data_IF_545618027967
#
_entry.id   IF_545618027967
#
_cell.length_a   1.000
_cell.length_b   1.000
_cell.length_c   1.000
_cell.angle_alpha   90.00
_cell.angle_beta   90.00
_cell.angle_gamma   90.00
#
_symmetry.space_group_name_H-M   'P 1'
#
loop_
_entity.id
_entity.type
_entity.pdbx_description
1 polymer ?
#
# COMPACT_ATOMS: atom_id res chain seq x y z
N UNK A 1 -16.36 -30.06 -18.44
CA UNK A 1 -15.41 -29.97 -19.37
C UNK A 1 -13.98 -29.96 -18.35
N UNK A 2 -13.44 -30.86 -18.11
CA UNK A 2 -12.20 -30.59 -17.58
C UNK A 2 -11.08 -30.11 -18.47
N UNK A 3 -10.42 -28.62 -18.13
CA UNK A 3 -9.53 -28.48 -18.78
C UNK A 3 -8.11 -29.11 -18.53
N UNK A 4 -7.79 -29.90 -19.14
CA UNK A 4 -6.28 -30.94 -18.80
C UNK A 4 -5.67 -29.61 -18.70
N UNK A 5 -4.66 -30.43 -17.71
CA UNK A 5 -3.33 -29.89 -17.23
C UNK A 5 -2.08 -30.02 -18.51
N UNK A 6 -2.28 -28.97 -19.24
CA UNK A 6 -1.51 -28.72 -20.37
C UNK A 6 -0.51 -28.21 -19.65
N UNK A 7 0.76 -29.22 -19.43
CA UNK A 7 2.04 -28.97 -18.94
C UNK A 7 3.21 -28.47 -20.49
N UNK A 8 2.05 -27.28 -21.00
CA UNK A 8 2.82 -27.03 -22.16
C UNK A 8 4.41 -26.19 -21.82
N UNK A 9 5.56 -26.87 -21.40
CA UNK A 9 6.54 -26.43 -22.14
C UNK A 9 7.27 -25.02 -23.00
N UNK A 10 6.14 -24.85 -23.82
CA UNK A 10 6.17 -23.74 -24.68
C UNK A 10 5.62 -21.98 -24.02
N UNK A 11 4.98 -22.39 -23.22
CA UNK A 11 4.85 -21.33 -22.67
C UNK A 11 5.45 -20.34 -21.52
N UNK A 12 6.52 -20.41 -21.95
CA UNK A 12 7.63 -20.13 -20.64
C UNK A 12 7.35 -18.28 -21.17
N UNK A 13 7.67 -17.63 -20.03
CA UNK A 13 7.56 -16.05 -20.67
C UNK A 13 8.67 -15.32 -19.20
N UNK A 14 9.17 -14.54 -19.83
CA UNK A 14 9.94 -13.12 -18.68
C UNK A 14 8.85 -12.17 -17.99
N UNK A 15 9.09 -12.19 -16.55
CA UNK A 15 8.05 -11.16 -15.86
C UNK A 15 8.79 -10.15 -15.58
N UNK A 16 8.99 -8.95 -16.22
CA UNK A 16 10.11 -7.87 -15.91
C UNK A 16 9.78 -7.56 -14.49
N UNK A 17 10.88 -6.85 -13.84
CA UNK A 17 10.63 -6.78 -12.54
C UNK A 17 9.65 -6.04 -11.77
N UNK A 18 9.20 -5.03 -12.51
CA UNK A 18 7.74 -4.21 -12.46
C UNK A 18 7.14 -4.81 -12.32
N UNK A 19 6.70 -6.14 -12.84
CA UNK A 19 5.80 -6.95 -13.18
C UNK A 19 6.14 -7.85 -12.40
N UNK A 20 6.82 -8.86 -11.24
CA UNK A 20 6.98 -9.50 -10.19
C UNK A 20 6.12 -8.53 -9.21
N UNK A 21 6.23 -7.16 -9.43
CA UNK A 21 5.62 -6.54 -8.07
C UNK A 21 4.58 -5.52 -8.45
N UNK A 22 3.80 -5.72 -7.41
CA UNK A 22 2.53 -4.73 -7.61
C UNK A 22 2.86 -4.04 -6.13
N UNK A 23 4.18 -3.87 -4.97
CA UNK A 23 3.71 -3.24 -3.83
C UNK A 23 4.80 -2.56 -4.00
N UNK A 24 4.95 -1.61 -3.04
CA UNK A 24 5.90 -0.29 -2.76
C UNK A 24 7.44 -0.98 -2.48
N UNK A 25 7.39 -2.13 -2.08
CA UNK A 25 8.64 -3.13 -1.53
C UNK A 25 9.02 -3.56 -2.49
N UNK A 26 8.44 -4.50 -3.68
CA UNK A 26 8.89 -5.41 -4.47
C UNK A 26 9.27 -4.39 -5.48
N UNK A 27 9.12 -3.49 -5.87
CA UNK A 27 9.73 -2.14 -6.85
C UNK A 27 10.87 -1.17 -6.30
N UNK A 28 10.89 -1.21 -4.84
CA UNK A 28 12.25 -0.93 -3.94
C UNK A 28 13.45 -2.05 -3.95
N UNK A 29 13.04 -3.00 -4.31
CA UNK A 29 14.04 -4.14 -3.86
C UNK A 29 14.59 -3.82 -4.98
N UNK A 30 13.16 -3.96 -6.13
CA UNK A 30 14.42 -4.09 -8.01
C UNK A 30 15.10 -3.07 -8.43
N UNK A 31 14.21 -1.83 -7.77
CA UNK A 31 15.25 -0.62 -7.96
C UNK A 31 16.27 0.19 -7.17
N UNK A 32 16.63 -1.02 -6.05
CA UNK A 32 17.93 -1.14 -5.42
C UNK A 32 18.96 -1.36 -6.13
N UNK A 33 18.99 -2.26 -7.32
CA UNK A 33 20.00 -2.75 -8.00
C UNK A 33 20.96 -1.26 -8.96
N UNK A 34 20.23 -0.47 -8.66
CA UNK A 34 19.99 1.02 -9.50
C UNK A 34 19.70 1.82 -8.74
N UNK A 35 20.74 2.35 -7.48
CA UNK A 35 20.93 3.38 -7.41
C UNK A 35 19.98 4.18 -5.80
N UNK A 36 20.90 4.68 -5.06
CA UNK A 36 20.00 5.54 -4.17
C UNK A 36 20.12 7.06 -4.31
N UNK A 37 18.99 7.77 -4.97
CA UNK A 37 18.97 9.36 -4.93
C UNK A 37 17.50 9.85 -5.02
N UNK A 38 17.25 10.03 -3.27
CA UNK A 38 16.56 10.68 -3.26
C UNK A 38 16.45 11.61 -2.04
N UNK A 39 16.87 12.77 -1.87
CA UNK A 39 17.36 13.27 -1.27
C UNK A 39 18.23 14.93 -1.34
N UNK A 40 18.43 15.28 -2.24
CA UNK A 40 18.93 16.59 -2.47
C UNK A 40 18.70 17.29 -4.09
N UNK A 41 17.85 18.17 -4.22
CA UNK A 41 17.45 19.21 -5.42
C UNK A 41 16.23 19.27 -6.10
N UNK A 42 15.39 19.55 -5.65
CA UNK A 42 14.76 20.14 -6.48
C UNK A 42 13.98 21.75 -5.94
N UNK A 43 15.10 22.43 -5.92
CA UNK A 43 15.39 24.29 -6.13
C UNK A 43 16.09 24.31 -7.63
N UNK A 44 15.54 24.80 -8.38
CA UNK A 44 16.25 25.52 -9.84
C UNK A 44 15.78 24.91 -10.98
N UNK A 45 14.94 24.94 -11.39
CA UNK A 45 14.71 25.01 -13.21
C UNK A 45 13.02 26.13 -13.32
N UNK A 46 13.18 27.01 -13.15
CA UNK A 46 12.93 28.38 -13.60
C UNK A 46 13.01 29.15 -15.00
N UNK A 47 12.64 29.88 -16.19
CA UNK A 47 13.64 30.19 -17.09
C UNK A 47 14.84 29.91 -17.93
N UNK A 48 14.75 29.82 -19.21
CA UNK A 48 14.07 30.48 -20.19
C UNK A 48 14.00 29.79 -21.60
N UNK A 49 12.76 30.64 -22.31
CA UNK A 49 13.16 30.05 -23.95
C UNK A 49 14.08 30.66 -24.76
N UNK A 50 14.73 30.43 -25.34
CA UNK A 50 14.99 30.69 -26.63
C UNK A 50 16.57 30.24 -28.04
N UNK A 51 15.23 29.43 -29.00
CA UNK A 51 16.02 30.24 -30.51
C UNK A 51 17.23 28.76 -30.71
N UNK A 52 17.18 27.70 -31.42
CA UNK A 52 17.72 27.61 -32.56
C UNK A 52 18.86 27.45 -32.97
N UNK A 53 20.32 26.46 -33.13
CA UNK A 53 20.71 26.21 -34.60
C UNK A 53 21.73 25.38 -34.52
N UNK A 54 22.09 24.29 -34.97
CA UNK A 54 23.26 23.64 -35.79
C UNK A 54 23.99 22.71 -34.90
N UNK A 55 23.64 21.34 -35.42
CA UNK A 55 25.08 20.22 -34.58
C UNK A 55 26.72 21.00 -35.12
N UNK A 56 27.89 20.48 -35.10
CA UNK A 56 28.49 19.52 -35.38
C UNK A 56 29.60 18.76 -34.37
N UNK A 57 29.81 17.74 -34.82
CA UNK A 57 31.30 16.61 -34.38
C UNK A 57 31.54 16.19 -33.56
N UNK A 58 31.13 14.77 -32.53
CA UNK A 58 31.57 13.94 -32.18
C UNK A 58 33.15 13.53 -32.41
N UNK A 59 33.89 14.06 -31.56
CA UNK A 59 34.96 13.50 -31.08
C UNK A 59 36.00 14.38 -30.44
N UNK A 60 36.06 15.55 -30.19
CA UNK A 60 36.89 16.38 -29.35
C UNK A 60 36.49 16.94 -27.60
N UNK A 61 35.60 16.13 -27.16
CA UNK A 61 34.90 16.41 -25.99
C UNK A 61 35.52 15.94 -24.25
N UNK A 62 36.44 14.76 -25.21
CA UNK A 62 36.75 13.89 -23.99
C UNK A 62 38.26 14.13 -23.34
N UNK A 63 38.57 15.19 -23.30
CA UNK A 63 40.49 15.44 -22.98
C UNK A 63 40.02 16.80 -21.83
N UNK A 64 38.74 18.02 -22.08
CA UNK A 64 38.80 19.23 -21.20
C UNK A 64 38.08 18.55 -19.40
N UNK A 65 37.39 17.80 -19.81
CA UNK A 65 36.31 17.12 -18.44
C UNK A 65 37.60 16.52 -17.61
N UNK A 66 38.77 15.82 -17.56
CA UNK A 66 39.41 15.63 -16.72
C UNK A 66 40.34 16.20 -16.27
N UNK A 67 40.48 17.54 -16.52
CA UNK A 67 41.48 18.47 -15.49
C UNK A 67 40.55 19.64 -15.07
N UNK A 68 39.28 19.80 -14.84
CA UNK A 68 38.45 20.41 -14.13
C UNK A 68 38.03 19.75 -12.89
N UNK A 69 38.02 18.25 -12.75
CA UNK A 69 37.70 17.59 -11.30
C UNK A 69 39.20 17.55 -10.50
N UNK A 70 39.76 18.67 -10.58
CA UNK A 70 40.87 18.34 -9.52
C UNK A 70 41.46 19.81 -9.36
N UNK A 71 40.90 20.53 -8.99
CA UNK A 71 40.84 22.07 -8.50
C UNK A 71 40.04 22.43 -7.29
N UNK A 72 39.04 21.71 -6.76
CA UNK A 72 38.15 22.11 -5.83
C UNK A 72 38.34 21.28 -4.41
N UNK A 73 39.52 20.97 -3.85
CA UNK A 73 39.97 19.80 -2.72
C UNK A 73 40.74 20.84 -1.47
N UNK A 74 40.82 21.83 -2.06
CA UNK A 74 42.11 23.09 -0.92
C UNK A 74 41.45 24.26 -1.02
N UNK A 75 40.25 24.38 -0.14
CA UNK A 75 39.72 25.51 0.76
C UNK A 75 38.45 25.31 0.86
N UNK A 76 38.40 24.33 2.33
CA UNK A 76 36.89 24.60 3.28
C UNK A 76 37.43 24.07 4.75
N UNK A 77 38.42 24.36 5.23
CA UNK A 77 38.76 23.45 6.64
C UNK A 77 37.45 24.71 7.46
N UNK A 78 36.68 23.60 8.53
CA UNK A 78 35.50 24.42 9.11
C UNK A 78 33.93 23.92 8.28
N UNK A 79 33.54 23.30 8.00
CA UNK A 79 32.25 22.88 8.92
C UNK A 79 32.33 21.04 9.72
N UNK A 80 32.78 20.90 9.98
CA UNK A 80 32.89 19.76 11.23
C UNK A 80 32.47 20.06 12.66
N UNK A 81 31.04 19.93 12.70
CA UNK A 81 30.12 20.50 13.86
C UNK A 81 29.40 20.94 13.22
N UNK A 82 27.67 20.25 13.41
CA UNK A 82 27.34 19.65 14.13
C UNK A 82 26.43 18.29 13.07
N UNK A 83 26.89 16.98 13.33
CA UNK A 83 25.39 16.27 13.34
C UNK A 83 24.12 16.63 13.98
N UNK A 84 23.27 16.47 13.69
CA UNK A 84 22.17 16.21 14.57
C UNK A 84 21.97 14.99 15.29
N UNK A 85 23.31 14.92 16.79
CA UNK A 85 23.15 13.77 17.41
C UNK A 85 21.64 13.73 17.78
N UNK A 86 21.02 12.32 17.11
CA UNK A 86 20.01 11.83 17.93
C UNK A 86 18.79 11.21 17.17
N UNK A 87 18.55 10.27 17.09
CA UNK A 87 17.25 10.08 17.19
C UNK A 87 16.01 10.93 18.35
N UNK A 88 15.49 11.88 17.77
CA UNK A 88 14.59 12.28 19.25
C UNK A 88 13.64 11.43 18.90
N UNK A 89 13.91 10.13 19.67
CA UNK A 89 12.48 9.81 20.35
C UNK A 89 11.81 10.83 20.99
N UNK A 90 10.52 11.09 20.38
CA UNK A 90 9.35 11.69 21.09
C UNK A 90 9.19 11.05 22.12
N UNK A 91 9.24 11.83 23.53
CA UNK A 91 9.11 10.41 24.44
C UNK A 91 7.61 10.15 24.39
N UNK A 92 6.26 12.02 24.03
CA UNK A 92 5.50 11.51 24.04
C UNK A 92 4.25 10.36 22.49
N UNK A 93 5.56 10.71 21.61
CA UNK A 93 4.92 9.54 20.73
C UNK A 93 5.36 8.33 21.13
N UNK A 94 6.02 7.77 22.05
CA UNK A 94 6.62 6.62 22.56
C UNK A 94 5.46 6.31 23.49
N UNK A 95 5.45 7.25 24.07
CA UNK A 95 3.94 7.12 25.39
C UNK A 95 2.66 6.71 24.67
N UNK A 96 2.35 7.28 24.06
CA UNK A 96 1.05 7.48 22.82
C UNK A 96 1.00 6.19 21.97
N UNK A 97 2.31 5.96 21.22
CA UNK A 97 2.43 4.34 20.92
C UNK A 97 2.21 2.98 22.40
N UNK A 98 2.71 3.41 23.35
CA UNK A 98 2.31 2.66 24.19
C UNK A 98 0.87 2.47 24.97
N UNK A 99 0.41 3.73 24.92
CA UNK A 99 -0.95 3.51 25.00
C UNK A 99 -2.34 3.27 24.20
N UNK A 100 -1.40 3.57 22.95
CA UNK A 100 -2.32 3.14 21.40
C UNK A 100 -2.02 1.12 21.68
N UNK A 101 -0.75 0.40 22.27
CA UNK A 101 -0.73 -0.83 22.23
C UNK A 101 -0.92 -1.44 23.75
N UNK A 102 -1.68 -0.96 24.85
CA UNK A 102 -2.77 -1.10 25.42
C UNK A 102 -3.85 -0.95 26.15
N UNK A 103 -4.74 -2.14 25.61
CA UNK A 103 -6.32 -2.46 25.66
C UNK A 103 -6.65 -1.80 27.14
N UNK A 104 -5.99 -2.15 28.10
CA UNK A 104 -6.43 -1.87 29.44
C UNK A 104 -6.27 -0.41 29.87
N UNK A 105 -6.15 0.55 28.45
CA UNK A 105 -5.98 1.99 28.73
C UNK A 105 -6.90 2.18 28.09
N UNK A 106 -7.99 1.35 27.52
CA UNK A 106 -9.27 1.92 26.55
C UNK A 106 -10.19 2.06 27.80
N UNK A 107 -9.88 3.63 28.41
CA UNK A 107 -10.98 4.00 29.84
C UNK A 107 -12.59 4.39 29.02
N UNK A 108 -13.87 4.26 28.75
CA UNK A 108 -14.55 5.17 27.89
C UNK A 108 -15.65 5.64 29.25
N UNK A 109 -15.03 4.65 30.26
CA UNK A 109 -16.01 5.59 32.07
C UNK A 109 -16.43 6.81 31.87
N UNK A 110 -15.57 7.72 31.46
CA UNK A 110 -15.23 9.18 31.92
C UNK A 110 -16.04 9.87 30.02
N UNK A 111 -16.31 9.32 29.58
CA UNK A 111 -16.88 9.48 27.85
C UNK A 111 -18.06 9.87 27.67
N UNK A 112 -18.36 10.45 27.01
CA UNK A 112 -19.99 10.68 26.22
C UNK A 112 -20.00 9.77 25.30
N UNK A 113 -20.72 8.62 25.11
CA UNK A 113 -21.01 7.54 23.87
C UNK A 113 -22.05 8.53 23.01
N UNK A 114 -20.93 8.81 21.66
CA UNK A 114 -21.57 9.29 20.36
C UNK A 114 -22.47 8.49 20.01
N UNK A 115 -23.11 9.24 19.17
CA UNK A 115 -24.70 9.01 18.46
C UNK A 115 -24.71 7.36 17.51
N UNK A 116 -23.24 7.54 16.74
CA UNK A 116 -23.15 6.29 15.59
C UNK A 116 -23.04 4.80 16.48
N UNK A 117 -23.25 4.11 15.57
CA UNK A 117 -22.67 2.53 16.35
C UNK A 117 -21.22 2.70 16.04
N UNK A 118 -20.15 2.51 17.15
CA UNK A 118 -19.07 1.83 17.15
C UNK A 118 -18.59 0.67 16.97
N UNK A 119 -19.94 -0.64 17.16
CA UNK A 119 -19.04 -1.72 17.24
C UNK A 119 -18.45 -2.44 15.48
N UNK A 120 -17.13 -2.99 15.52
CA UNK A 120 -16.37 -3.23 14.86
C UNK A 120 -17.21 -4.15 13.94
N UNK A 121 -17.32 -4.38 12.29
CA UNK A 121 -17.36 -5.18 11.79
C UNK A 121 -16.24 -5.45 10.98
N UNK A 122 -15.96 -6.77 10.89
CA UNK A 122 -14.91 -7.41 9.91
C UNK A 122 -15.59 -8.47 9.24
N UNK A 123 -16.01 -8.65 8.44
CA UNK A 123 -16.23 -9.37 7.47
C UNK A 123 -15.59 -10.22 7.16
N UNK A 124 -16.15 -11.48 6.50
CA UNK A 124 -15.41 -12.97 6.82
C UNK A 124 -15.51 -13.19 5.40
N UNK A 125 -14.63 -13.66 4.28
CA UNK A 125 -14.40 -14.41 3.48
C UNK A 125 -14.75 -15.65 3.42
N UNK A 126 -15.43 -16.31 2.39
CA UNK A 126 -15.29 -17.95 2.95
C UNK A 126 -15.38 -18.29 1.60
N UNK A 127 -15.01 -19.78 1.26
CA UNK A 127 -15.09 -20.26 0.47
C UNK A 127 -15.94 -21.29 -0.02
N UNK A 128 -17.37 -21.19 -0.16
CA UNK A 128 -18.52 -21.78 -0.37
C UNK A 128 -18.82 -22.76 -1.37
N UNK A 129 -17.69 -23.01 -2.63
CA UNK A 129 -17.49 -23.93 -3.33
C UNK A 129 -18.79 -24.12 -4.40
N UNK A 130 -19.51 -22.92 -4.48
CA UNK A 130 -20.48 -23.00 -5.61
C UNK A 130 -20.01 -22.32 -7.45
N UNK A 131 -19.33 -22.19 -6.98
CA UNK A 131 -18.14 -21.47 -8.60
C UNK A 131 -17.13 -22.11 -8.40
N UNK A 132 -16.72 -22.93 -8.39
CA UNK A 132 -14.94 -22.99 -8.46
C UNK A 132 -14.29 -23.47 -9.84
N UNK A 133 -13.08 -23.30 -9.97
CA UNK A 133 -12.60 -23.46 -10.92
C UNK A 133 -11.14 -23.71 -10.78
N UNK A 134 -11.08 -25.15 -11.19
CA UNK A 134 -9.63 -25.84 -10.47
C UNK A 134 -8.42 -26.75 -11.58
N UNK A 135 -7.32 -26.99 -11.13
CA UNK A 135 -6.82 -28.13 -12.18
C UNK A 135 -5.69 -28.59 -10.60
N UNK A 136 -4.80 -29.53 -11.21
CA UNK A 136 -3.82 -30.36 -10.06
C UNK A 136 -3.43 -29.15 -9.10
N UNK A 137 -2.81 -28.06 -9.08
CA UNK A 137 -1.61 -27.52 -8.33
C UNK A 137 -3.05 -26.01 -7.85
N UNK A 138 -3.79 -25.69 -8.49
CA UNK A 138 -4.50 -24.04 -8.60
C UNK A 138 -6.08 -24.68 -8.18
N UNK A 139 -6.63 -24.06 -7.63
CA UNK A 139 -8.08 -23.78 -6.91
C UNK A 139 -8.58 -22.37 -6.73
N UNK A 140 -9.56 -22.14 -7.71
CA UNK A 140 -10.43 -20.47 -7.59
C UNK A 140 -11.38 -20.52 -7.14
N UNK A 141 -11.98 -20.30 -6.23
CA UNK A 141 -13.59 -20.21 -5.69
C UNK A 141 -13.56 -18.81 -5.91
N UNK A 142 -14.71 -18.96 -7.02
CA UNK A 142 -15.39 -17.62 -6.99
C UNK A 142 -17.13 -17.39 -7.20
N UNK A 143 -17.14 -18.23 -5.97
CA UNK A 143 -18.46 -17.88 -5.47
C UNK A 143 -18.93 -16.64 -5.16
N UNK A 144 -18.30 -15.89 -4.30
CA UNK A 144 -18.54 -14.88 -3.66
C UNK A 144 -17.84 -13.52 -4.76
N UNK A 145 -17.70 -13.80 -5.75
CA UNK A 145 -17.24 -12.59 -6.98
C UNK A 145 -18.24 -11.70 -6.94
N UNK A 146 -19.28 -11.59 -6.74
CA UNK A 146 -20.39 -10.40 -6.65
C UNK A 146 -19.98 -9.56 -4.97
N UNK A 147 -19.35 -10.16 -4.14
CA UNK A 147 -19.38 -9.54 -2.74
C UNK A 147 -17.49 -8.82 -2.83
N UNK A 148 -16.82 -8.97 -4.20
CA UNK A 148 -15.78 -7.90 -4.61
C UNK A 148 -14.53 -8.91 -4.39
N UNK A 149 -14.71 -10.60 -4.10
CA UNK A 149 -13.18 -11.27 -3.40
C UNK A 149 -13.37 -12.44 -4.51
N UNK A 150 -12.44 -13.08 -4.79
CA UNK A 150 -12.27 -15.03 -4.83
C UNK A 150 -11.31 -15.38 -3.86
N UNK A 151 -11.16 -16.52 -3.57
CA UNK A 151 -10.38 -16.81 -2.99
C UNK A 151 -9.27 -18.26 -3.37
N UNK A 152 -8.02 -18.00 -3.58
CA UNK A 152 -7.39 -18.63 -4.67
C UNK A 152 -6.24 -19.76 -3.63
N UNK A 153 -6.37 -20.82 -4.21
CA UNK A 153 -5.73 -21.69 -3.07
C UNK A 153 -4.60 -22.54 -4.26
N UNK A 154 -3.27 -22.55 -3.85
CA UNK A 154 -2.29 -23.30 -4.35
C UNK A 154 -1.70 -24.92 -3.75
N UNK A 155 -1.71 -25.62 -4.46
CA UNK A 155 -0.90 -27.07 -3.81
C UNK A 155 -0.43 -27.53 -4.77
N UNK A 156 0.56 -27.13 -5.61
CA UNK A 156 1.86 -27.52 -6.28
C UNK A 156 2.95 -27.25 -5.51
N UNK A 157 4.01 -27.92 -5.89
CA UNK A 157 5.32 -27.81 -5.34
C UNK A 157 6.52 -26.48 -5.37
N UNK A 158 6.08 -25.58 -6.33
CA UNK A 158 6.85 -24.60 -6.70
C UNK A 158 6.87 -23.78 -5.55
N UNK A 159 8.50 -23.29 -5.42
CA UNK A 159 8.86 -22.89 -3.83
C UNK A 159 8.46 -21.16 -4.13
N UNK A 160 7.89 -20.57 -5.13
CA UNK A 160 8.06 -19.25 -5.82
C UNK A 160 7.01 -19.15 -6.70
N UNK A 161 5.23 -18.75 -6.38
CA UNK A 161 4.29 -18.74 -7.04
C UNK A 161 3.73 -17.32 -7.53
N UNK A 162 3.45 -16.97 -8.36
CA UNK A 162 3.13 -15.63 -8.58
C UNK A 162 0.96 -15.57 -9.07
N UNK A 163 0.58 -14.48 -8.52
CA UNK A 163 -1.17 -14.75 -8.99
C UNK A 163 -1.15 -13.69 -10.05
N UNK A 164 -1.72 -13.27 -11.11
CA UNK A 164 -2.29 -12.41 -11.36
C UNK A 164 -3.58 -12.15 -11.85
N UNK A 165 -4.45 -11.19 -11.33
CA UNK A 165 -5.44 -10.93 -11.56
C UNK A 165 -5.19 -9.60 -12.02
N UNK A 166 -5.92 -9.79 -13.58
CA UNK A 166 -6.14 -8.68 -14.51
C UNK A 166 -7.54 -7.81 -14.69
N UNK A 167 -7.52 -6.81 -14.03
CA UNK A 167 -9.43 -6.35 -14.21
C UNK A 167 -9.66 -6.14 -15.49
N UNK A 168 -11.01 -5.38 -15.01
CA UNK A 168 -11.50 -4.35 -16.71
C UNK A 168 -11.30 -2.98 -17.07
N UNK A 169 -9.70 -2.82 -16.15
CA UNK A 169 -9.39 -1.84 -16.08
C UNK A 169 -8.00 -2.27 -16.82
N UNK A 170 -7.97 -2.90 -16.88
CA UNK A 170 -6.63 -3.36 -17.77
C UNK A 170 -4.99 -3.34 -16.73
N UNK A 171 -5.39 -2.78 -15.11
CA UNK A 171 -4.37 -2.99 -14.59
C UNK A 171 -4.28 -4.72 -13.66
N UNK A 172 -3.32 -4.81 -14.11
CA UNK A 172 -2.48 -6.15 -13.73
C UNK A 172 -1.84 -6.15 -12.40
N UNK A 173 -2.59 -6.67 -11.38
CA UNK A 173 -2.41 -6.65 -9.81
C UNK A 173 -1.72 -8.21 -9.58
N UNK A 174 -0.13 -8.41 -9.29
CA UNK A 174 0.59 -9.45 -9.13
C UNK A 174 1.27 -9.44 -7.27
N UNK A 175 0.73 -10.95 -7.56
CA UNK A 175 0.63 -11.44 -5.66
C UNK A 175 1.34 -12.21 -5.68
N UNK A 176 2.42 -12.50 -4.35
CA UNK A 176 3.01 -13.86 -4.08
C UNK A 176 1.96 -14.84 -3.47
N UNK A 177 1.85 -15.76 -4.08
CA UNK A 177 0.74 -17.08 -3.09
C UNK A 177 1.72 -17.75 -1.90
N UNK A 178 1.05 -18.03 -1.16
CA UNK A 178 1.69 -18.79 -0.22
C UNK A 178 1.67 -20.75 -0.51
N UNK A 179 3.32 -20.83 -0.78
CA UNK A 179 3.58 -22.46 -1.46
C UNK A 179 3.18 -23.50 -0.17
N UNK A 180 3.52 -23.25 0.77
CA UNK A 180 3.48 -24.05 1.77
C UNK A 180 2.16 -24.91 2.32
N UNK A 181 1.58 -25.87 1.35
CA UNK A 181 1.02 -26.55 0.68
C UNK A 181 -0.85 -26.07 1.24
N UNK A 182 -1.22 -24.98 0.50
CA UNK A 182 -2.75 -25.04 0.45
C UNK A 182 -3.57 -23.89 1.51
N UNK A 183 -2.95 -22.95 1.58
CA UNK A 183 -3.80 -21.87 2.26
C UNK A 183 -4.99 -21.39 1.30
N UNK A 184 -5.64 -20.89 1.42
CA UNK A 184 -7.20 -20.61 1.43
C UNK A 184 -6.63 -18.76 1.24
N UNK A 185 -6.01 -18.09 0.50
CA UNK A 185 -5.81 -16.83 0.12
C UNK A 185 -6.82 -15.79 -0.73
N UNK A 186 -7.04 -14.72 0.40
CA UNK A 186 -8.13 -14.07 -0.85
C UNK A 186 -7.73 -12.72 -1.74
N UNK A 187 -8.30 -12.34 -2.05
CA UNK A 187 -7.75 -11.51 -3.68
C UNK A 187 -9.09 -10.44 -3.76
N UNK A 188 -9.15 -8.90 -3.52
CA UNK A 188 -10.16 -8.69 -4.40
C UNK A 188 -9.86 -8.34 -5.67
N UNK A 189 -11.46 -7.91 -5.90
CA UNK A 189 -11.50 -7.55 -7.42
C UNK A 189 -11.91 -5.78 -7.32
N UNK A 190 -11.20 -5.44 -7.64
CA UNK A 190 -11.08 -4.24 -7.15
C UNK A 190 -11.94 -2.94 -8.37
N UNK A 191 -11.14 -3.68 -9.08
CA UNK A 191 -11.32 -2.95 -10.65
C UNK A 191 -13.16 -3.12 -10.93
N UNK A 192 -14.44 -3.37 -9.98
CA UNK A 192 -15.67 -3.23 -10.42
C UNK A 192 -15.92 -4.01 -11.31
N UNK A 193 -16.89 -3.87 -12.03
CA UNK A 193 -17.83 -4.86 -13.15
C UNK A 193 -17.20 -5.12 -13.97
N UNK A 194 -16.95 -6.09 -14.89
CA UNK A 194 -16.19 -7.02 -15.91
C UNK A 194 -16.03 -8.30 -15.99
N UNK A 195 -15.15 -8.37 -17.12
CA UNK A 195 -14.12 -9.37 -17.06
C UNK A 195 -12.69 -9.55 -16.41
N UNK A 196 -12.54 -10.46 -15.42
CA UNK A 196 -11.49 -10.21 -15.08
C UNK A 196 -10.48 -11.88 -15.38
N UNK A 197 -9.50 -11.67 -15.48
CA UNK A 197 -8.27 -12.61 -15.85
C UNK A 197 -7.53 -12.49 -14.62
N UNK A 198 -7.61 -14.16 -13.99
CA UNK A 198 -6.80 -14.86 -13.45
C UNK A 198 -5.76 -15.93 -13.47
N UNK A 199 -4.52 -15.67 -13.27
CA UNK A 199 -3.22 -16.36 -13.73
C UNK A 199 -2.67 -17.11 -12.36
N UNK A 200 -2.36 -17.76 -12.17
CA UNK A 200 -1.33 -18.42 -11.30
C UNK A 200 -0.11 -19.20 -12.36
N UNK A 201 1.22 -18.92 -11.73
CA UNK A 201 2.38 -18.91 -12.51
C UNK A 201 3.25 -19.27 -11.54
N UNK A 202 4.01 -20.65 -11.83
CA UNK A 202 4.97 -21.06 -11.03
C UNK A 202 6.45 -20.66 -11.55
N UNK A 203 7.11 -20.75 -10.71
CA UNK A 203 8.67 -20.11 -11.18
C UNK A 203 9.42 -21.22 -11.40
N UNK A 204 10.19 -20.79 -12.87
CA UNK A 204 11.11 -22.18 -12.79
C UNK A 204 12.48 -21.81 -12.49
N UNK A 205 12.98 -20.39 -13.09
CA UNK A 205 14.52 -19.88 -12.21
C UNK A 205 14.16 -18.12 -12.69
N UNK A 206 14.85 -17.89 -11.70
CA UNK A 206 15.11 -16.31 -11.65
C UNK A 206 13.67 -15.44 -11.47
N UNK A 207 13.77 -14.97 -12.73
CA UNK A 207 12.27 -14.15 -13.54
C UNK A 207 11.75 -14.68 -14.57
N UNK A 208 11.64 -16.09 -14.81
CA UNK A 208 11.01 -16.83 -15.42
C UNK A 208 10.05 -17.90 -15.05
N UNK A 209 8.67 -17.97 -15.53
CA UNK A 209 7.71 -18.37 -15.22
C UNK A 209 7.10 -18.91 -16.43
N UNK A 210 6.32 -19.71 -15.57
CA UNK A 210 4.91 -20.89 -16.44
C UNK A 210 3.81 -20.86 -15.90
N UNK A 211 2.61 -20.79 -17.18
CA UNK A 211 1.29 -20.27 -16.91
C UNK A 211 1.15 -22.01 -16.02
N UNK A 212 0.53 -22.27 -14.74
CA UNK A 212 -0.05 -23.01 -13.48
C UNK A 212 -1.33 -23.05 -14.19
N UNK A 213 -2.21 -22.00 -13.92
CA UNK A 213 -3.26 -22.00 -14.12
C UNK A 213 -4.11 -20.99 -14.76
N UNK A 214 -5.10 -20.69 -15.79
CA UNK A 214 -5.53 -19.25 -15.71
C UNK A 214 -7.15 -19.74 -15.74
N UNK A 215 -8.22 -18.52 -15.92
CA UNK A 215 -9.31 -18.43 -15.66
C UNK A 215 -9.92 -17.24 -16.10
N UNK A 216 -10.72 -16.81 -16.64
CA UNK A 216 -11.77 -16.08 -17.08
C UNK A 216 -12.86 -16.10 -16.04
N UNK A 217 -13.18 -14.86 -15.57
CA UNK A 217 -14.56 -14.87 -14.61
C UNK A 217 -14.82 -13.45 -14.98
N UNK A 218 -16.82 -13.25 -14.93
CA UNK A 218 -17.40 -12.17 -15.42
C UNK A 218 -17.95 -11.96 -13.96
N UNK A 219 -17.61 -10.82 -13.36
CA UNK A 219 -17.99 -9.90 -12.28
C UNK A 219 -19.21 -8.82 -12.09
N UNK A 220 -20.18 -8.90 -11.46
CA UNK A 220 -20.79 -8.12 -11.38
C UNK A 220 -21.50 -8.02 -9.60
N UNK A 221 -21.13 -6.79 -9.14
CA UNK A 221 -20.48 -6.50 -7.92
C UNK A 221 -22.11 -5.98 -7.36
N UNK A 222 -22.51 -6.53 -6.16
CA UNK A 222 -23.44 -6.45 -5.26
C UNK A 222 -23.45 -4.40 -5.26
N UNK A 223 -22.32 -4.57 -4.73
CA UNK A 223 -22.38 -2.88 -4.17
C UNK A 223 -20.28 -2.69 -4.42
N UNK A 224 -20.43 -1.46 -5.05
CA UNK A 224 -19.09 -1.14 -5.61
C UNK A 224 -17.77 -1.38 -4.46
N UNK A 225 -18.45 -1.09 -2.93
CA UNK A 225 -17.76 -0.76 -2.22
C UNK A 225 -16.99 -1.65 -1.08
N UNK A 226 -18.00 -3.26 -1.66
CA UNK A 226 -17.14 -4.40 -0.67
C UNK A 226 -15.72 -4.72 -1.12
N UNK A 227 -15.45 -4.49 -2.22
CA UNK A 227 -14.01 -4.61 -2.40
C UNK A 227 -13.35 -4.51 -1.19
N UNK A 228 -13.87 -2.93 -0.69
CA UNK A 228 -12.81 -2.25 0.32
C UNK A 228 -13.17 -2.07 1.68
N UNK A 229 -14.18 -3.11 2.08
CA UNK A 229 -14.83 -3.63 2.92
C UNK A 229 -13.88 -5.03 3.76
N UNK A 230 -13.99 -6.02 2.82
CA UNK A 230 -13.51 -7.28 2.94
C UNK A 230 -11.60 -7.24 3.16
N UNK A 231 -11.35 -7.83 4.68
CA UNK A 231 -9.92 -8.75 4.66
C UNK A 231 -10.01 -9.41 3.02
N UNK A 232 -8.09 -8.45 3.06
CA UNK A 232 -7.23 -9.28 1.39
C UNK A 232 -6.25 -9.57 1.90
N UNK A 233 -5.57 -10.09 0.78
CA UNK A 233 -3.69 -10.29 1.41
C UNK A 233 -3.17 -8.90 2.13
N UNK A 234 -2.94 -7.98 1.49
CA UNK A 234 -2.87 -6.82 1.92
C UNK A 234 -3.21 -6.20 3.13
N UNK A 235 -4.40 -6.25 3.11
CA UNK A 235 -5.41 -5.42 3.96
C UNK A 235 -5.78 -6.82 5.08
N UNK A 236 -4.82 -7.02 5.86
CA UNK A 236 -5.27 -8.65 6.59
C UNK A 236 -5.75 -8.22 8.09
N UNK A 237 -7.36 -8.02 8.21
CA UNK A 237 -7.35 -7.70 9.92
C UNK A 237 -8.45 -8.82 10.48
N UNK A 238 -9.14 -9.00 11.26
CA UNK A 238 -10.06 -9.88 12.00
C UNK A 238 -10.66 -9.23 13.18
N UNK A 239 -11.91 -9.75 13.84
CA UNK A 239 -12.17 -9.43 15.34
C UNK A 239 -11.13 -9.62 16.20
N UNK A 240 -10.59 -10.38 16.14
CA UNK A 240 -9.35 -10.72 17.29
C UNK A 240 -8.20 -9.61 17.26
N UNK A 241 -7.92 -9.06 16.47
CA UNK A 241 -6.82 -8.28 16.14
C UNK A 241 -6.98 -6.85 17.35
N UNK A 242 -5.53 -6.75 17.69
CA UNK A 242 -5.66 -5.29 18.67
C UNK A 242 -5.87 -3.94 17.75
N UNK A 243 -5.71 -3.68 17.00
CA UNK A 243 -5.82 -2.99 16.24
C UNK A 243 -7.24 -2.39 16.04
N UNK A 244 -8.39 -3.73 16.28
CA UNK A 244 -9.79 -3.37 15.54
C UNK A 244 -10.01 -2.69 16.92
N UNK A 245 -9.90 -3.19 17.81
CA UNK A 245 -10.36 -3.17 19.48
C UNK A 245 -10.01 -1.50 19.42
N UNK A 246 -9.11 -1.33 19.02
CA UNK A 246 -8.11 0.22 19.59
C UNK A 246 -9.59 1.55 18.53
N UNK A 247 -9.69 0.75 17.43
CA UNK A 247 -10.58 1.14 16.21
C UNK A 247 -11.93 1.70 16.67
N UNK A 248 -12.49 0.69 17.59
CA UNK A 248 -13.58 0.69 18.48
C UNK A 248 -13.80 1.63 19.55
N UNK A 249 -12.70 1.58 20.68
CA UNK A 249 -12.32 2.39 21.35
C UNK A 249 -12.47 3.83 20.71
N UNK A 250 -11.25 4.04 19.68
CA UNK A 250 -11.22 5.42 19.29
C UNK A 250 -12.71 6.09 18.66
N UNK A 251 -13.55 5.33 18.12
CA UNK A 251 -14.94 5.52 17.28
C UNK A 251 -16.05 6.09 18.51
N UNK A 252 -15.77 5.94 19.74
CA UNK A 252 -16.51 5.40 20.74
C UNK A 252 -17.39 6.87 21.07
N UNK A 253 -17.41 7.88 20.78
CA UNK A 253 -17.51 9.46 21.25
C UNK A 253 -18.29 9.81 19.85
N UNK A 254 -17.77 9.16 18.59
CA UNK A 254 -17.97 9.70 17.13
C UNK A 254 -20.06 9.53 16.93
N UNK A 255 -20.12 10.60 16.28
CA UNK A 255 -21.86 10.87 16.00
C UNK A 255 -21.69 10.43 14.19
N UNK A 256 -21.05 10.50 13.81
CA UNK A 256 -20.95 10.56 12.19
C UNK A 256 -19.44 9.39 11.67
N UNK A 257 -19.45 9.34 10.47
CA UNK A 257 -18.26 8.50 9.78
C UNK A 257 -17.19 9.83 9.83
N UNK A 258 -17.14 10.86 9.60
CA UNK A 258 -16.47 12.10 9.69
C UNK A 258 -15.34 11.87 10.89
N UNK A 259 -16.21 11.66 11.96
CA UNK A 259 -15.74 11.51 13.17
C UNK A 259 -14.49 10.65 13.58
N UNK A 260 -14.75 9.63 13.21
CA UNK A 260 -14.35 8.33 13.13
C UNK A 260 -13.12 8.44 12.26
N UNK A 261 -13.11 8.66 11.12
CA UNK A 261 -11.82 8.78 10.51
C UNK A 261 -10.82 10.02 10.96
N UNK A 262 -11.75 10.89 11.74
CA UNK A 262 -10.88 11.62 12.30
C UNK A 262 -10.24 11.32 13.61
N UNK A 263 -10.33 10.83 14.31
CA UNK A 263 -10.32 10.12 15.48
C UNK A 263 -8.81 9.27 15.01
N UNK A 264 -9.06 8.04 14.00
CA UNK A 264 -8.51 7.18 13.70
C UNK A 264 -7.25 8.18 12.94
N UNK A 265 -7.60 8.90 12.16
CA UNK A 265 -5.48 9.52 11.34
C UNK A 265 -5.61 9.91 12.29
N UNK A 266 -6.26 10.95 13.82
CA UNK A 266 -5.29 12.03 14.16
C UNK A 266 -4.68 10.97 15.70
N UNK A 267 -4.46 9.96 15.66
CA UNK A 267 -4.35 9.07 16.62
C UNK A 267 -3.12 8.44 16.14
N UNK A 268 -2.96 7.79 15.06
CA UNK A 268 -1.91 7.53 13.91
C UNK A 268 -0.45 8.26 13.86
N UNK A 269 -0.89 9.55 13.33
CA UNK A 269 -0.52 10.38 13.25
C UNK A 269 0.40 10.93 14.13
N UNK A 270 0.13 11.15 15.57
CA UNK A 270 0.51 11.64 16.48
C UNK A 270 1.36 10.37 17.32
N UNK A 271 1.33 9.25 17.29
CA UNK A 271 1.61 7.55 17.89
C UNK A 271 2.42 6.65 17.35
N UNK A 272 2.05 7.17 15.46
CA UNK A 272 3.66 6.65 14.66
C UNK A 272 4.80 6.97 14.69
N UNK A 273 6.22 6.52 14.55
CA UNK A 273 6.80 6.89 13.67
C UNK A 273 7.41 6.00 12.55
N UNK A 274 8.48 6.73 11.72
CA UNK A 274 8.56 6.12 10.53
C UNK A 274 9.92 5.59 10.70
N UNK A 275 9.63 3.71 10.34
CA UNK A 275 10.77 3.31 10.07
C UNK A 275 12.16 3.23 9.24
N UNK A 276 12.88 3.97 9.23
CA UNK A 276 14.55 4.04 8.17
C UNK A 276 14.58 3.16 8.16
N UNK A 277 14.81 2.07 8.96
CA UNK A 277 15.85 0.86 8.92
C UNK A 277 14.24 -0.51 7.97
N UNK A 278 13.85 -0.29 8.26
CA UNK A 278 12.94 -1.17 7.25
C UNK A 278 12.52 -0.70 6.30
N UNK A 279 12.74 0.53 5.95
CA UNK A 279 12.66 1.03 4.22
C UNK A 279 13.74 0.91 3.83
N UNK A 280 14.54 0.33 4.61
CA UNK A 280 16.67 0.34 3.88
C UNK A 280 16.21 -1.03 3.52
N UNK A 281 15.97 -2.31 4.65
CA UNK A 281 15.90 -3.41 4.74
C UNK A 281 14.87 -4.60 4.14
N UNK A 282 13.94 -3.77 4.64
CA UNK A 282 12.38 -4.44 4.18
C UNK A 282 12.67 -5.86 2.73
N UNK A 283 12.31 -6.63 2.55
CA UNK A 283 12.27 -7.66 1.02
C UNK A 283 10.78 -7.42 0.87
N UNK A 284 10.93 -8.46 -0.85
CA UNK A 284 10.22 -8.54 -1.47
C UNK A 284 8.97 -9.48 -0.92
N UNK A 285 7.75 -9.37 -1.15
CA UNK A 285 6.65 -9.90 -0.44
C UNK A 285 6.67 -9.54 1.12
N UNK A 286 7.00 -9.00 1.62
CA UNK A 286 6.75 -8.20 2.90
C UNK A 286 4.76 -7.67 2.97
N UNK A 287 4.51 -8.22 4.16
CA UNK A 287 2.88 -7.59 4.11
C UNK A 287 2.67 -7.32 5.52
N UNK A 288 1.99 -6.13 6.33
CA UNK A 288 2.11 -6.02 7.41
C UNK A 288 1.56 -6.69 8.34
N UNK A 289 1.93 -7.04 9.50
CA UNK A 289 1.17 -7.33 10.83
C UNK A 289 0.40 -6.00 11.01
N UNK A 290 -0.40 -5.71 11.00
CA UNK A 290 -1.30 -4.71 11.99
C UNK A 290 -1.48 -4.01 13.42
N UNK A 291 -1.20 -5.49 14.39
CA UNK A 291 -0.60 -5.70 15.43
C UNK A 291 0.72 -5.56 15.63
N UNK A 292 1.49 -5.88 15.37
CA UNK A 292 2.71 -5.34 15.37
C UNK A 292 3.08 -4.47 15.04
N UNK A 293 2.71 -3.57 14.22
CA UNK A 293 2.33 -2.17 13.86
C UNK A 293 2.15 -0.97 14.84
N UNK A 294 1.16 -1.61 15.26
CA UNK A 294 0.13 -0.88 16.27
C UNK A 294 0.96 -0.82 17.81
N UNK A 295 1.55 -2.19 17.81
CA UNK A 295 2.19 -2.23 19.16
C UNK A 295 3.46 -1.68 19.26
N UNK A 296 4.63 -1.72 18.13
CA UNK A 296 5.23 -0.93 17.78
C UNK A 296 5.52 0.11 17.69
N UNK A 297 3.94 1.25 17.26
CA UNK A 297 3.95 2.32 16.68
C UNK A 297 5.28 3.10 15.81
N UNK A 298 5.55 1.83 15.05
CA UNK A 298 6.68 2.29 14.12
C UNK A 298 6.23 1.33 12.75
N UNK A 299 6.77 2.00 11.58
CA UNK A 299 6.43 1.48 10.13
C UNK A 299 6.54 2.35 9.43
N UNK A 300 6.71 1.72 8.04
CA UNK A 300 6.81 2.18 6.99
C UNK A 300 5.27 2.84 6.00
N UNK A 301 5.25 3.32 5.19
CA UNK A 301 4.34 3.93 4.53
C UNK A 301 3.31 2.95 4.28
N UNK A 302 3.90 1.73 3.98
CA UNK A 302 2.53 0.65 3.46
C UNK A 302 2.46 -0.10 4.94
N UNK A 303 2.65 0.10 6.25
CA UNK A 303 2.13 0.03 7.18
C UNK A 303 1.41 0.80 7.80
N UNK A 304 1.47 2.24 7.84
CA UNK A 304 0.89 2.87 7.95
C UNK A 304 -0.30 2.79 7.24
N UNK A 305 -0.94 2.85 5.63
CA UNK A 305 -1.61 2.34 5.12
C UNK A 305 -2.77 1.51 5.17
N UNK A 306 -2.20 0.21 5.69
CA UNK A 306 -2.71 -1.29 5.93
C UNK A 306 -3.26 -0.65 7.27
N UNK A 307 -2.85 -0.76 8.45
CA UNK A 307 -2.98 -0.47 9.79
C UNK A 307 -4.51 0.64 9.63
N UNK A 308 -4.10 1.65 9.28
CA UNK A 308 -5.46 2.76 9.13
C UNK A 308 -6.91 1.98 8.43
N UNK A 309 -5.98 1.58 7.13
CA UNK A 309 -6.91 0.62 6.00
C UNK A 309 -8.10 0.04 6.90
N UNK A 310 -7.80 -1.11 7.93
CA UNK A 310 -7.87 -2.03 8.04
C UNK A 310 -8.78 -1.62 9.90
N UNK A 311 -8.60 -0.98 9.96
CA UNK A 311 -9.10 -0.01 11.49
C UNK A 311 -10.55 0.39 10.81
N UNK A 312 -10.42 1.45 9.30
CA UNK A 312 -11.83 2.32 8.78
C UNK A 312 -12.43 1.17 8.34
N UNK A 313 -12.02 0.16 7.54
CA UNK A 313 -12.68 -1.13 7.03
C UNK A 313 -13.18 -1.83 8.16
N UNK A 314 -12.70 -1.54 9.39
CA UNK A 314 -13.89 -2.88 10.51
C UNK A 314 -14.49 -1.85 11.27
N UNK A 315 -14.86 -0.64 10.97
CA UNK A 315 -15.55 0.69 11.15
C UNK A 315 -16.78 0.41 9.83
N UNK A 316 -17.30 -0.21 9.17
CA UNK A 316 -17.55 -0.10 8.18
C UNK A 316 -17.53 0.96 6.78
N UNK A 317 -16.48 1.89 7.02
CA UNK A 317 -16.18 2.78 6.31
C UNK A 317 -15.00 2.11 5.41
N UNK A 318 -15.77 2.35 3.82
CA UNK A 318 -14.82 1.59 2.62
C UNK A 318 -13.61 2.51 2.47
N UNK A 319 -12.40 2.28 2.19
CA UNK A 319 -10.97 2.36 2.87
C UNK A 319 -10.30 1.46 1.36
N UNK A 320 -9.72 2.51 0.25
CA UNK A 320 -8.62 2.02 -0.44
C UNK A 320 -7.21 2.17 -0.05
N UNK A 321 -6.48 0.79 0.47
CA UNK A 321 -4.92 0.95 0.62
C UNK A 321 -4.30 1.38 -0.76
N UNK A 322 -3.87 2.15 -1.21
CA UNK A 322 -3.18 2.46 -2.30
C UNK A 322 -1.98 2.64 -2.71
N UNK A 323 -1.17 2.20 -3.77
CA UNK A 323 0.42 2.63 -3.73
C UNK A 323 0.41 3.06 -5.02
N UNK A 324 1.21 3.84 -5.63
CA UNK A 324 1.86 4.45 -6.32
C UNK A 324 3.17 5.52 -6.34
N UNK A 325 3.36 6.97 -6.87
CA UNK A 325 3.88 7.78 -6.55
C UNK A 325 3.69 9.02 -6.33
N UNK A 326 4.48 9.40 -5.19
CA UNK A 326 4.13 10.74 -4.30
C UNK A 326 5.19 11.70 -5.18
N UNK A 327 5.07 12.77 -5.61
CA UNK A 327 6.17 13.16 -6.53
C UNK A 327 7.14 11.84 -7.26
N UNK A 328 8.18 11.75 -7.08
CA UNK A 328 9.28 10.68 -7.35
C UNK A 328 9.43 9.45 -6.96
N UNK A 329 8.90 9.72 -5.35
CA UNK A 329 8.65 8.85 -4.43
C UNK A 329 7.99 7.71 -4.42
N UNK A 330 8.29 6.58 -4.99
CA UNK A 330 7.35 5.11 -4.48
C UNK A 330 6.36 5.15 -3.57
N UNK A 331 5.27 5.35 -3.23
CA UNK A 331 4.73 5.71 -1.95
C UNK A 331 3.79 4.68 -1.92
N UNK A 332 2.74 4.66 -0.66
CA UNK A 332 1.37 3.61 0.04
C UNK A 332 0.55 4.87 0.62
N UNK A 333 -0.10 4.92 0.76
CA UNK A 333 -1.38 6.00 1.38
C UNK A 333 -2.67 5.12 1.08
N UNK A 334 -3.67 6.01 1.53
CA UNK A 334 -5.15 5.56 1.54
C UNK A 334 -6.08 6.18 0.90
N UNK A 335 -7.28 6.14 0.63
CA UNK A 335 -8.24 6.55 0.28
C UNK A 335 -9.72 6.58 0.95
N UNK A 336 -10.37 7.14 1.88
CA UNK A 336 -11.51 6.32 2.00
C UNK A 336 -12.91 7.41 1.49
N UNK A 337 -13.91 6.69 1.57
CA UNK A 337 -14.98 7.23 1.23
C UNK A 337 -16.17 7.18 2.31
N UNK A 338 -16.71 8.19 2.18
CA UNK A 338 -17.92 8.60 3.38
C UNK A 338 -19.12 9.49 2.94
N UNK A 339 -20.10 9.36 3.46
CA UNK A 339 -20.97 10.33 2.99
C UNK A 339 -21.46 11.75 3.66
N UNK A 340 -20.58 11.67 4.95
CA UNK A 340 -20.80 12.94 5.67
C UNK A 340 -19.46 14.00 4.51
N UNK A 341 -20.43 15.42 5.02
CA UNK A 341 -19.41 16.25 4.41
C UNK A 341 -18.68 17.58 5.46
N UNK A 342 -17.20 17.40 5.52
CA UNK A 342 -16.35 18.47 6.36
C UNK A 342 -14.82 18.45 5.97
N UNK A 343 -13.87 18.53 7.01
CA UNK A 343 -12.65 18.35 6.84
C UNK A 343 -11.98 18.20 8.16
N UNK A 344 -10.99 16.88 7.83
CA UNK A 344 -10.60 16.30 8.69
C UNK A 344 -9.07 17.73 8.84
N UNK A 345 -8.75 17.93 10.23
CA UNK A 345 -7.49 18.93 10.36
C UNK A 345 -7.55 20.10 8.99
N UNK A 346 -8.75 20.40 8.65
CA UNK A 346 -8.99 21.57 8.11
C UNK A 346 -8.27 21.18 6.49
N UNK A 347 -7.94 20.33 6.35
CA UNK A 347 -7.00 19.63 5.36
C UNK A 347 -7.17 18.84 4.67
N UNK A 348 -8.24 17.83 4.50
CA UNK A 348 -8.47 16.79 4.22
C UNK A 348 -10.06 17.20 4.05
N UNK A 349 -10.90 17.26 2.73
CA UNK A 349 -12.21 17.65 2.32
C UNK A 349 -12.75 16.05 2.04
N UNK A 350 -13.91 15.84 2.66
CA UNK A 350 -15.08 15.04 2.03
C UNK A 350 -16.05 15.67 2.02
N UNK A 351 -16.55 15.26 0.71
CA UNK A 351 -18.01 16.12 -0.27
C UNK A 351 -18.67 15.10 -0.34
N UNK A 352 -19.02 13.86 0.52
CA UNK A 352 -19.88 13.06 0.53
C UNK A 352 -20.10 12.21 -0.60
N UNK A 353 -18.57 12.49 -2.17
CA UNK A 353 -19.62 11.91 -3.41
C UNK A 353 -18.03 10.95 -3.85
N UNK A 354 -16.62 11.75 -3.54
CA UNK A 354 -15.52 10.82 -3.97
C UNK A 354 -14.62 10.39 -2.95
N UNK A 355 -13.83 9.33 -2.98
CA UNK A 355 -12.93 8.79 -2.38
C UNK A 355 -11.81 10.08 -1.63
N UNK A 356 -11.37 10.39 -0.78
CA UNK A 356 -10.85 11.58 -0.46
C UNK A 356 -9.28 10.68 0.44
N UNK A 357 -8.01 11.46 -0.76
CA UNK A 357 -6.93 10.91 -0.37
C UNK A 357 -6.40 10.80 1.17
N UNK A 358 -5.96 10.63 1.82
CA UNK A 358 -5.39 10.45 3.59
C UNK A 358 -3.79 9.70 3.50
N UNK A 359 -2.70 10.48 3.76
CA UNK A 359 -1.43 10.51 3.61
C UNK A 359 -0.96 10.10 5.19
N UNK A 360 -1.35 9.35 6.14
CA UNK A 360 -0.59 9.20 7.52
C UNK A 360 0.74 9.00 7.87
N UNK A 361 1.22 8.81 6.55
CA UNK A 361 2.54 8.71 6.98
C UNK A 361 2.96 10.10 6.70
N UNK A 362 2.90 10.42 5.66
CA UNK A 362 3.60 12.05 5.29
C UNK A 362 2.85 12.97 6.60
N UNK A 363 1.64 12.96 6.97
CA UNK A 363 1.10 13.63 7.88
C UNK A 363 2.11 13.68 9.31
N UNK A 364 2.75 12.34 9.88
CA UNK A 364 3.45 11.74 10.84
C UNK A 364 4.88 12.40 11.16
N UNK A 365 5.39 12.64 9.85
CA UNK A 365 6.91 12.96 9.01
C UNK A 365 7.00 14.59 8.84
N UNK A 366 5.48 15.09 8.52
CA UNK A 366 6.20 16.71 7.69
C UNK A 366 5.32 17.54 9.10
N UNK A 367 6.11 18.85 9.02
CA UNK A 367 5.57 20.01 9.41
C UNK A 367 4.14 20.19 8.66
N UNK A 368 2.77 20.68 9.41
CA UNK A 368 1.59 21.07 8.88
C UNK A 368 1.63 21.95 7.69
N UNK A 369 2.93 23.05 7.97
CA UNK A 369 2.54 24.12 6.73
C UNK A 369 2.86 23.09 5.22
N UNK A 370 3.98 22.41 5.08
CA UNK A 370 4.24 22.05 4.32
C UNK A 370 3.15 20.55 3.86
N UNK A 371 2.79 20.10 4.38
CA UNK A 371 1.87 18.84 4.57
C UNK A 371 0.48 19.30 3.91
N UNK A 372 -0.19 20.48 4.17
CA UNK A 372 -1.54 20.94 2.99
C UNK A 372 -0.87 21.51 1.75
N UNK A 373 0.57 22.05 1.70
CA UNK A 373 0.33 22.11 -0.14
C UNK A 373 0.62 20.80 -0.45
N UNK A 374 1.17 19.96 -0.40
CA UNK A 374 1.72 18.69 -0.67
C UNK A 374 0.37 17.77 -1.39
N UNK A 375 -0.33 17.44 0.21
CA UNK A 375 -1.92 16.94 -0.25
C UNK A 375 -2.70 17.45 -1.16
N UNK A 376 -2.45 18.46 -0.58
CA UNK A 376 -3.46 19.66 -0.96
C UNK A 376 -4.69 18.89 -1.80
N UNK A 377 -4.75 19.16 -3.32
CA UNK A 377 -6.05 18.74 -4.31
C UNK A 377 -5.53 16.80 -4.73
N UNK A 378 -4.26 16.44 -4.23
CA UNK A 378 -3.74 14.95 -4.63
C UNK A 378 -3.15 15.21 -6.27
N UNK A 379 -2.85 16.30 -6.18
CA UNK A 379 -2.17 16.27 -7.60
C UNK A 379 -0.45 15.66 -7.71
N UNK A 380 -0.22 16.00 -6.92
CA UNK A 380 1.15 15.09 -6.29
C UNK A 380 0.84 13.86 -6.45
N UNK A 381 -0.02 12.96 -6.55
CA UNK A 381 -0.05 11.55 -6.26
C UNK A 381 -0.78 10.90 -7.40
N UNK A 382 0.09 10.26 -8.23
CA UNK A 382 -0.30 9.09 -9.09
C UNK A 382 0.05 7.76 -8.98
N UNK A 383 -1.43 7.00 -8.85
CA UNK A 383 -2.16 6.00 -8.16
C UNK A 383 -1.69 4.35 -9.07
N UNK A 384 -1.22 3.68 -8.91
CA UNK A 384 -0.62 2.63 -9.69
C UNK A 384 -1.88 1.42 -9.17
N UNK A 385 -1.78 1.31 -8.04
CA UNK A 385 -2.64 -0.32 -7.58
C UNK A 385 -3.29 0.30 -6.38
N UNK A 386 -4.42 -0.42 -6.54
CA UNK A 386 -5.37 -0.16 -5.55
C UNK A 386 -6.09 -1.26 -4.25
N UNK A 387 -5.61 -1.41 -3.53
CA UNK A 387 -6.25 -2.74 -2.86
C UNK A 387 -7.29 -2.46 -1.39
#
# INVERSE_FOLDING_TARGET
MTMEYVKDRKNKFHMSDNEISSTLLEVLELSGKAGAFAGENQEKIKVSRGFIKSAPDFLSVNIYVSLAMLVIITLSPILLLVLPHGIVIDADRLLAAKAMANRETYDVSTLVKGTRDNTPVCLKPKADGKVVYKNDVAKVDATNASEGYVIIRYTGESPKVKLRITGPDEVVYTYNLTTDGGKDEVFPLQAGDGKYLIAVYENLVGTQYVTAFTQNIEVTLNDEFLPFLYPNQYVNFNEGNQAIAYSEYLSYTANDDLDVVSAIYNALISSMSYDYEEAETVQSGYLPDIDEVLTTGKGICLDYAVLMTSMLRSQRIPTRMEVGYAGTAYHAWISTYIKDVGWVNGMIQFDGKKWSLMDPTFASTTETTKLASFIGDGENYQTKYIY
#
